data_IF_864528592243
#
_entry.id   IF_864528592243
#
_cell.length_a   1.000
_cell.length_b   1.000
_cell.length_c   1.000
_cell.angle_alpha   90.00
_cell.angle_beta   90.00
_cell.angle_gamma   90.00
#
_symmetry.space_group_name_H-M   'P 1'
#
loop_
_entity.id
_entity.type
_entity.pdbx_description
1 polymer ?
#
# COMPACT_ATOMS: atom_id res chain seq x y z
N UNK A 1 -17.84 -13.37 -6.84
CA UNK A 1 -18.16 -13.36 -7.76
C UNK A 1 -18.23 -12.20 -8.47
N UNK A 2 -17.86 -12.21 -9.75
CA UNK A 2 -17.30 -11.34 -10.86
C UNK A 2 -18.64 -10.87 -11.29
N UNK A 3 -18.89 -10.06 -11.81
CA UNK A 3 -19.73 -9.11 -12.25
C UNK A 3 -19.44 -8.03 -13.35
N UNK A 4 -19.92 -8.14 -14.73
CA UNK A 4 -19.57 -7.25 -15.67
C UNK A 4 -20.33 -6.28 -16.03
N UNK A 5 -20.45 -5.04 -15.96
CA UNK A 5 -21.46 -3.90 -16.31
C UNK A 5 -21.04 -3.28 -17.15
N UNK A 6 -21.71 -2.96 -18.61
CA UNK A 6 -21.44 -1.32 -19.26
C UNK A 6 -22.51 -0.20 -18.60
N UNK A 7 -21.59 0.76 -17.99
CA UNK A 7 -22.50 1.74 -17.74
C UNK A 7 -22.80 2.54 -18.97
N UNK A 8 -24.01 3.16 -18.97
CA UNK A 8 -24.21 3.55 -20.11
C UNK A 8 -23.85 5.71 -20.24
N UNK A 9 -23.45 6.17 -20.95
CA UNK A 9 -22.68 7.26 -20.92
C UNK A 9 -23.06 8.10 -20.15
N UNK A 10 -23.22 9.38 -19.58
CA UNK A 10 -23.75 10.15 -18.96
C UNK A 10 -24.33 11.27 -20.08
N UNK A 11 -25.74 11.40 -19.71
CA UNK A 11 -26.55 11.96 -20.84
C UNK A 11 -26.12 13.38 -21.76
N UNK A 12 -25.08 13.81 -21.34
CA UNK A 12 -24.14 15.32 -21.95
C UNK A 12 -23.60 15.16 -22.95
N UNK A 13 -22.50 13.66 -22.95
CA UNK A 13 -22.24 13.26 -24.14
C UNK A 13 -22.26 12.54 -25.51
N UNK A 14 -23.02 13.42 -26.57
CA UNK A 14 -23.41 12.23 -27.24
C UNK A 14 -22.46 11.59 -28.35
N UNK A 15 -21.28 11.55 -27.83
CA UNK A 15 -20.44 10.56 -28.98
C UNK A 15 -19.00 9.48 -27.58
N UNK A 16 -19.90 9.71 -26.39
CA UNK A 16 -19.21 8.41 -25.76
C UNK A 16 -19.42 7.12 -25.30
N UNK A 17 -18.05 6.00 -25.90
CA UNK A 17 -18.87 4.98 -26.04
C UNK A 17 -19.11 4.30 -24.60
N UNK A 18 -19.68 3.12 -24.54
CA UNK A 18 -19.90 2.48 -23.19
C UNK A 18 -18.79 2.41 -22.41
N UNK A 19 -18.19 2.69 -21.33
CA UNK A 19 -17.01 1.82 -20.55
C UNK A 19 -17.21 0.75 -20.27
N UNK A 20 -16.44 -0.15 -20.42
CA UNK A 20 -16.85 -1.62 -19.05
C UNK A 20 -16.43 -1.34 -17.64
N UNK A 21 -17.39 -1.69 -16.68
CA UNK A 21 -17.19 -1.34 -15.63
C UNK A 21 -17.19 -3.19 -15.60
N UNK A 22 -15.70 -3.16 -14.07
CA UNK A 22 -16.11 -4.71 -13.89
C UNK A 22 -15.59 -4.60 -12.26
N UNK A 23 -16.84 -5.38 -11.80
CA UNK A 23 -17.16 -5.63 -10.21
C UNK A 23 -16.31 -7.20 -9.87
N UNK A 24 -15.78 -6.83 -8.96
CA UNK A 24 -15.81 -8.45 -8.40
C UNK A 24 -15.87 -8.18 -6.68
N UNK A 25 -16.87 -9.28 -6.41
CA UNK A 25 -17.16 -9.46 -4.68
C UNK A 25 -16.16 -10.87 -4.54
N UNK A 26 -15.33 -10.05 -3.65
CA UNK A 26 -14.70 -11.25 -2.40
C UNK A 26 -15.45 -11.50 -1.52
N UNK A 27 -15.58 -12.80 -1.47
CA UNK A 27 -16.42 -13.32 -0.10
C UNK A 27 -15.43 -13.81 0.95
N UNK A 28 -15.57 -14.06 2.15
CA UNK A 28 -14.97 -14.40 3.45
C UNK A 28 -14.15 -15.84 2.99
N UNK A 29 -13.34 -15.85 2.80
CA UNK A 29 -12.32 -17.08 2.59
C UNK A 29 -10.97 -17.23 2.98
N UNK A 30 -10.58 -18.23 3.62
CA UNK A 30 -9.18 -18.70 4.04
C UNK A 30 -8.19 -18.88 3.00
N UNK A 31 -7.08 -17.71 3.28
CA UNK A 31 -5.55 -17.65 3.13
C UNK A 31 -5.13 -18.36 3.76
N UNK A 32 -3.79 -19.16 3.15
CA UNK A 32 -2.57 -19.81 3.78
C UNK A 32 -1.28 -18.70 3.50
N UNK A 33 -0.84 -18.56 4.12
CA UNK A 33 1.01 -17.49 4.29
C UNK A 33 1.71 -18.11 5.05
N UNK A 34 2.55 -18.47 4.07
CA UNK A 34 3.71 -18.95 5.37
C UNK A 34 3.56 -19.91 6.16
N UNK A 35 2.40 -21.03 6.22
CA UNK A 35 1.83 -21.58 6.88
C UNK A 35 1.20 -21.57 7.89
N UNK A 36 0.16 -20.05 7.48
CA UNK A 36 -0.38 -19.29 8.53
C UNK A 36 -1.65 -19.37 7.99
N UNK A 37 -2.41 -19.54 8.34
CA UNK A 37 -4.30 -19.11 7.88
C UNK A 37 -4.86 -17.35 8.45
N UNK A 38 -4.83 -17.03 7.28
CA UNK A 38 -5.35 -15.64 7.18
C UNK A 38 -7.12 -15.71 7.01
N UNK A 39 -7.59 -14.52 7.20
CA UNK A 39 -8.81 -14.65 6.92
C UNK A 39 -9.27 -13.00 5.63
N UNK A 40 -9.68 -13.26 4.35
CA UNK A 40 -9.90 -12.10 4.28
C UNK A 40 -11.51 -12.02 4.27
N UNK A 41 -11.93 -10.86 4.09
CA UNK A 41 -13.32 -10.47 4.71
C UNK A 41 -13.89 -10.08 3.48
N UNK A 42 -15.03 -10.24 3.48
CA UNK A 42 -16.01 -9.37 2.23
C UNK A 42 -15.99 -8.02 1.96
N UNK A 43 -15.26 -8.01 0.78
CA UNK A 43 -14.93 -7.17 -0.01
C UNK A 43 -15.54 -6.63 -1.37
N UNK A 44 -14.94 -5.55 -2.34
CA UNK A 44 -15.43 -5.08 -3.63
C UNK A 44 -14.17 -4.63 -4.12
N UNK A 45 -14.16 -5.08 -5.36
CA UNK A 45 -12.60 -4.09 -6.25
C UNK A 45 -13.85 -3.60 -7.40
N UNK A 46 -14.03 -2.29 -8.07
CA UNK A 46 -14.42 -2.02 -9.22
C UNK A 46 -13.01 -1.53 -10.47
N UNK A 47 -13.20 -2.09 -11.63
CA UNK A 47 -12.78 -1.82 -12.08
C UNK A 47 -13.02 -1.12 -13.73
N UNK A 48 -12.21 0.50 -13.60
CA UNK A 48 -13.09 1.28 -14.96
C UNK A 48 -11.75 1.44 -15.92
N UNK A 49 -11.85 2.11 -16.62
CA UNK A 49 -10.76 2.21 -18.01
C UNK A 49 -10.28 4.00 -16.80
N UNK A 50 -8.43 3.11 -16.43
CA UNK A 50 -7.68 3.98 -16.11
C UNK A 50 -8.08 4.42 -14.02
N UNK A 51 -8.96 3.26 -13.80
CA UNK A 51 -9.47 3.56 -12.28
C UNK A 51 -9.89 2.32 -11.83
N UNK A 52 -8.91 2.32 -10.53
CA UNK A 52 -9.78 1.04 -9.26
C UNK A 52 -9.99 1.39 -7.91
N UNK A 53 -10.85 0.59 -7.74
CA UNK A 53 -11.53 1.10 -6.61
C UNK A 53 -11.54 0.07 -5.55
N UNK A 54 -11.40 0.20 -4.72
CA UNK A 54 -11.18 -0.63 -3.79
C UNK A 54 -12.20 -0.41 -2.10
N UNK A 55 -13.46 -1.55 -2.12
CA UNK A 55 -14.00 -0.94 -1.25
C UNK A 55 -13.77 -2.29 0.29
N UNK A 56 -13.27 -1.34 1.36
CA UNK A 56 -12.87 -2.37 2.57
C UNK A 56 -12.18 -3.75 2.47
N UNK A 57 -11.03 -3.72 1.70
CA UNK A 57 -10.47 -4.87 1.36
C UNK A 57 -9.73 -5.28 2.45
N UNK A 58 -10.07 -6.46 3.80
CA UNK A 58 -9.08 -6.85 4.81
C UNK A 58 -9.16 -8.11 4.54
N UNK A 59 -7.84 -8.16 5.11
CA UNK A 59 -7.42 -9.69 5.26
C UNK A 59 -6.42 -9.76 6.76
N UNK A 60 -6.94 -10.15 7.70
CA UNK A 60 -6.58 -10.61 9.01
C UNK A 60 -6.32 -12.14 9.43
N UNK A 61 -5.76 -11.65 10.95
CA UNK A 61 -5.55 -12.95 11.68
C UNK A 61 -5.27 -12.46 13.30
N UNK A 62 -6.35 -12.65 14.18
CA UNK A 62 -6.40 -11.91 15.16
C UNK A 62 -6.17 -10.94 15.34
N UNK A 63 -5.09 -10.28 15.88
CA UNK A 63 -5.49 -8.55 15.99
C UNK A 63 -4.21 -8.02 14.81
N UNK A 64 -3.88 -8.87 13.94
CA UNK A 64 -2.86 -8.66 12.71
C UNK A 64 -4.02 -8.15 11.46
N UNK A 65 -4.15 -6.75 11.21
CA UNK A 65 -4.22 -6.94 9.53
C UNK A 65 -4.04 -6.00 8.72
N UNK A 66 -4.37 -5.83 7.81
CA UNK A 66 -4.06 -5.34 6.23
C UNK A 66 -5.32 -4.63 5.89
N UNK A 67 -5.48 -3.51 5.90
CA UNK A 67 -6.98 -3.18 4.91
C UNK A 67 -6.53 -1.36 4.15
N UNK A 68 -7.08 -2.67 2.85
CA UNK A 68 -7.15 -0.89 1.42
C UNK A 68 -8.51 -0.91 1.29
N UNK A 69 -8.98 0.71 1.37
CA UNK A 69 -9.68 1.10 1.16
C UNK A 69 -9.65 2.20 -0.11
N UNK A 70 -10.18 2.82 -0.46
CA UNK A 70 -10.26 3.85 -1.63
C UNK A 70 -9.82 3.26 -3.00
N UNK A 71 -9.50 4.77 -3.72
CA UNK A 71 -9.70 4.96 -5.80
C UNK A 71 -7.85 4.60 -5.65
N UNK A 72 -7.65 4.20 -7.17
CA UNK A 72 -6.12 4.90 -7.95
C UNK A 72 -6.30 4.82 -9.41
N UNK A 73 -6.33 6.26 -9.31
CA UNK A 73 -6.16 6.55 -10.96
C UNK A 73 -5.49 7.05 -11.27
N UNK A 74 -5.30 8.00 -12.65
CA UNK A 74 -4.44 9.18 -12.81
C UNK A 74 -4.65 10.55 -12.08
N UNK A 75 -5.76 10.42 -11.33
CA UNK A 75 -6.60 11.66 -10.52
C UNK A 75 -5.18 11.63 -9.36
N UNK A 76 -4.32 12.99 -9.08
CA UNK A 76 -3.58 13.30 -7.81
C UNK A 76 -4.58 13.14 -6.68
N UNK A 77 -6.33 13.32 -6.52
CA UNK A 77 -7.35 13.40 -5.75
C UNK A 77 -8.08 12.11 -5.35
N UNK A 78 -7.76 11.34 -5.97
CA UNK A 78 -7.83 9.66 -5.62
C UNK A 78 -6.76 9.12 -4.56
N UNK A 79 -6.85 8.27 -3.90
CA UNK A 79 -6.31 7.97 -2.55
C UNK A 79 -6.70 6.41 -2.91
N UNK A 80 -5.68 5.80 -2.15
CA UNK A 80 -5.71 4.23 -1.84
C UNK A 80 -4.72 4.45 -0.32
N UNK A 81 -5.52 4.83 0.55
CA UNK A 81 -5.62 4.13 2.10
C UNK A 81 -5.25 2.25 2.17
N UNK A 82 -3.91 2.57 2.99
CA UNK A 82 -3.47 1.36 3.32
C UNK A 82 -3.52 1.18 4.81
N UNK A 83 -4.06 0.99 5.66
CA UNK A 83 -3.70 0.82 7.48
C UNK A 83 -3.15 -0.69 7.33
N UNK A 84 -2.12 -0.61 8.38
CA UNK A 84 -1.77 -2.41 9.17
C UNK A 84 -1.86 -1.85 10.50
N UNK A 85 -2.03 -3.20 10.79
CA UNK A 85 -1.99 -3.45 12.41
C UNK A 85 -1.22 -4.78 12.94
N UNK A 86 -0.22 -4.29 13.80
CA UNK A 86 0.89 -5.97 14.25
C UNK A 86 1.49 -6.24 13.10
N UNK A 87 1.38 -5.73 11.44
CA UNK A 87 1.51 -6.32 10.30
C UNK A 87 2.96 -6.92 10.35
N UNK A 88 3.76 -8.31 10.23
CA UNK A 88 4.78 -8.48 10.16
C UNK A 88 5.86 -8.20 9.22
N UNK A 89 6.56 -7.33 9.11
CA UNK A 89 7.47 -6.51 7.92
C UNK A 89 7.60 -8.13 6.97
N UNK A 90 8.61 -9.19 7.82
CA UNK A 90 9.36 -10.31 6.65
C UNK A 90 8.06 -10.44 5.67
N UNK A 91 6.83 -10.74 6.14
CA UNK A 91 6.11 -10.55 5.06
C UNK A 91 6.06 -10.36 3.38
N UNK A 92 6.05 -9.01 4.08
CA UNK A 92 6.20 -7.74 2.79
C UNK A 92 7.54 -8.55 1.82
N UNK A 93 8.43 -8.33 2.25
CA UNK A 93 9.85 -8.50 2.27
C UNK A 93 10.09 -10.26 1.33
N UNK A 94 9.25 -11.12 1.83
CA UNK A 94 9.32 -12.27 1.16
C UNK A 94 8.31 -12.42 -0.46
N UNK A 95 7.03 -11.63 -0.08
CA UNK A 95 6.67 -11.23 -1.29
C UNK A 95 7.33 -10.18 -2.37
N UNK A 96 7.56 -9.49 -2.17
CA UNK A 96 8.80 -8.87 -3.02
C UNK A 96 9.80 -9.44 -3.36
N UNK A 97 10.05 -10.52 -2.94
CA UNK A 97 10.72 -11.13 -3.31
C UNK A 97 12.61 -10.47 -2.89
N UNK A 98 12.80 -9.97 -1.92
CA UNK A 98 14.12 -9.10 -1.36
C UNK A 98 15.19 -9.55 -0.67
N UNK A 99 16.07 -10.28 -1.11
CA UNK A 99 16.92 -11.09 -0.54
C UNK A 99 17.93 -10.80 0.64
N UNK A 100 18.13 -9.70 -0.30
CA UNK A 100 19.90 -9.29 0.44
C UNK A 100 19.56 -8.14 1.76
N UNK A 101 18.66 -8.22 2.13
CA UNK A 101 18.07 -7.00 2.96
C UNK A 101 17.00 -7.66 3.72
N UNK A 102 17.46 -7.86 5.06
CA UNK A 102 16.41 -8.34 6.01
C UNK A 102 15.54 -7.58 7.40
N UNK A 103 14.33 -6.64 6.68
CA UNK A 103 13.92 -6.18 8.21
C UNK A 103 13.01 -6.92 9.04
N UNK A 104 12.79 -7.19 9.89
CA UNK A 104 12.10 -7.33 10.88
C UNK A 104 11.22 -6.54 12.09
N UNK A 105 10.10 -7.15 12.39
CA UNK A 105 9.39 -5.99 13.41
C UNK A 105 7.78 -5.97 13.06
N UNK A 106 7.22 -5.96 13.48
CA UNK A 106 5.56 -5.42 13.48
C UNK A 106 4.93 -4.25 13.19
N UNK A 107 5.02 -4.07 12.52
CA UNK A 107 4.24 -2.29 11.66
C UNK A 107 2.98 -2.37 11.97
N UNK A 108 2.71 -1.04 12.82
CA UNK A 108 1.67 -0.28 12.79
C UNK A 108 1.42 0.93 12.47
N UNK A 109 0.46 1.26 11.29
CA UNK A 109 0.19 2.51 10.89
C UNK A 109 -0.49 2.50 9.47
N UNK A 110 -0.08 3.79 8.93
CA UNK A 110 -0.89 4.19 7.53
C UNK A 110 -0.19 4.64 6.30
N UNK A 111 -0.32 4.27 5.22
CA UNK A 111 0.12 4.54 4.08
C UNK A 111 -1.26 5.04 2.90
N UNK A 112 -0.59 6.34 2.56
CA UNK A 112 -1.68 6.58 1.46
C UNK A 112 -0.78 6.68 0.26
N UNK A 113 -1.53 6.07 -0.56
CA UNK A 113 -1.02 6.40 -2.40
C UNK A 113 -1.91 7.19 -3.08
N UNK A 114 -1.06 7.56 -3.82
CA UNK A 114 -2.09 8.75 -4.77
C UNK A 114 -1.29 8.33 -6.07
N UNK A 115 -1.87 8.50 -7.22
CA UNK A 115 -1.42 8.76 -9.10
C UNK A 115 -0.22 7.22 -8.82
N UNK A 116 -0.66 6.42 -8.97
CA UNK A 116 -0.09 4.74 -8.66
C UNK A 116 0.99 4.88 -9.99
N UNK A 117 0.30 5.44 -11.34
CA UNK A 117 0.71 5.31 -12.33
C UNK A 117 1.57 6.51 -12.75
N UNK A 118 1.74 7.13 -12.04
CA UNK A 118 3.00 8.70 -12.12
C UNK A 118 4.75 8.44 -11.06
N UNK A 119 4.15 7.23 -10.27
CA UNK A 119 4.82 7.20 -9.07
C UNK A 119 5.04 8.30 -8.71
N UNK A 120 4.17 9.35 -7.93
CA UNK A 120 3.97 10.27 -7.32
C UNK A 120 2.98 9.77 -5.93
N UNK A 121 3.31 10.28 -5.04
CA UNK A 121 2.66 10.22 -3.59
C UNK A 121 2.33 9.25 -2.76
N UNK A 122 3.46 8.73 -1.95
CA UNK A 122 3.70 7.76 -1.37
C UNK A 122 3.80 8.83 0.24
N UNK A 123 2.79 8.49 1.21
CA UNK A 123 3.15 9.19 2.03
C UNK A 123 2.72 8.44 3.87
N UNK A 124 3.52 8.21 4.60
CA UNK A 124 3.87 6.74 5.12
C UNK A 124 3.45 7.54 7.16
N UNK A 125 3.25 7.25 8.15
CA UNK A 125 3.52 7.22 9.34
C UNK A 125 3.41 5.31 9.77
N UNK A 126 4.22 5.23 10.40
CA UNK A 126 4.60 3.73 10.53
C UNK A 126 5.00 3.92 12.41
N UNK A 127 4.77 2.94 13.18
CA UNK A 127 5.41 2.48 14.38
C UNK A 127 6.07 1.30 14.07
N UNK A 128 6.88 1.18 14.34
CA UNK A 128 7.30 -0.67 14.30
C UNK A 128 8.34 -0.87 15.86
N UNK A 129 7.93 -1.50 16.77
CA UNK A 129 8.21 -0.97 18.33
C UNK A 129 9.23 -2.51 18.51
N UNK A 130 9.90 -3.69 17.91
CA UNK A 130 10.63 -4.01 17.91
C UNK A 130 11.07 -4.28 16.36
N UNK A 131 12.19 -3.18 16.10
CA UNK A 131 12.87 -3.57 14.61
C UNK A 131 14.07 -3.63 14.86
N UNK A 132 14.56 -4.47 13.49
CA UNK A 132 15.59 -4.77 13.65
C UNK A 132 16.05 -5.25 11.77
N UNK A 133 17.34 -4.76 11.76
CA UNK A 133 17.86 -5.17 10.51
C UNK A 133 19.03 -6.01 10.80
N UNK A 134 19.09 -7.34 9.24
CA UNK A 134 19.82 -7.85 9.96
C UNK A 134 19.87 -9.22 10.51
N UNK A 135 19.26 -9.34 11.87
CA UNK A 135 19.20 -9.85 12.95
C UNK A 135 19.83 -8.83 13.70
N UNK A 136 19.97 -7.77 13.98
CA UNK A 136 20.42 -6.61 14.52
C UNK A 136 19.21 -5.87 15.29
N UNK A 137 18.86 -6.75 16.55
CA UNK A 137 17.77 -5.23 16.73
C UNK A 137 18.33 -3.71 17.45
N UNK A 138 17.17 -2.80 16.71
CA UNK A 138 17.90 -1.90 16.70
C UNK A 138 17.09 -0.99 17.46
N UNK A 139 15.62 -1.07 17.72
CA UNK A 139 14.58 -0.69 19.04
C UNK A 139 13.49 -0.32 18.49
N UNK A 140 12.86 0.40 18.63
CA UNK A 140 11.69 0.84 18.14
C UNK A 140 12.27 2.32 17.06
N UNK A 141 11.39 1.79 16.15
CA UNK A 141 11.35 2.28 14.47
C UNK A 141 10.26 3.58 14.78
N UNK A 142 10.06 4.69 14.26
CA UNK A 142 8.96 5.89 13.93
C UNK A 142 9.62 6.08 12.37
N UNK A 143 8.56 6.02 11.36
CA UNK A 143 8.71 6.21 9.76
C UNK A 143 7.94 7.10 9.37
N UNK A 144 8.21 8.18 9.14
CA UNK A 144 7.61 9.08 8.31
C UNK A 144 7.84 9.56 6.62
N UNK A 145 7.09 9.24 6.17
CA UNK A 145 7.16 9.50 4.45
C UNK A 145 6.02 10.86 3.86
N UNK A 146 7.08 11.44 3.17
CA UNK A 146 6.02 12.45 1.86
C UNK A 146 6.52 12.62 1.08
N UNK A 147 6.09 12.71 -0.30
CA UNK A 147 6.12 13.41 -1.52
C UNK A 147 6.90 14.40 -1.26
N UNK A 148 8.32 14.92 -1.79
CA UNK A 148 8.94 16.39 -2.13
C UNK A 148 8.79 16.72 -3.39
N UNK A 149 7.94 17.40 -3.74
CA UNK A 149 7.81 18.17 -5.30
C UNK A 149 8.94 18.81 -6.19
N UNK A 150 9.39 19.51 -4.88
CA UNK A 150 11.03 20.33 -5.19
C UNK A 150 12.16 19.21 -6.01
N UNK A 151 12.50 18.20 -4.83
CA UNK A 151 13.68 16.84 -5.30
C UNK A 151 12.31 15.82 -5.96
N UNK A 152 11.08 15.69 -6.59
CA UNK A 152 10.39 15.01 -7.32
C UNK A 152 11.03 13.31 -6.53
N UNK A 153 11.10 12.99 -5.26
CA UNK A 153 11.32 12.30 -4.52
C UNK A 153 10.40 11.87 -3.03
N UNK A 154 10.64 10.71 -2.85
CA UNK A 154 9.57 10.40 -1.72
C UNK A 154 10.86 10.62 -0.43
N UNK A 155 10.67 11.64 0.57
CA UNK A 155 11.46 12.25 1.30
C UNK A 155 11.42 10.86 2.44
N UNK A 156 12.25 10.37 3.28
CA UNK A 156 12.21 9.07 4.30
C UNK A 156 12.43 9.59 5.70
N UNK A 157 11.57 10.17 6.54
CA UNK A 157 12.18 10.63 8.10
C UNK A 157 12.00 8.66 8.70
N UNK A 158 12.77 9.04 9.44
CA UNK A 158 13.00 7.63 10.58
C UNK A 158 13.78 8.10 11.76
N UNK A 159 13.35 7.50 12.78
CA UNK A 159 13.73 7.77 14.15
C UNK A 159 13.46 6.53 15.00
N UNK A 160 15.13 5.73 15.33
CA UNK A 160 14.90 4.54 15.97
C UNK A 160 15.37 4.87 17.21
N UNK A 161 14.74 4.48 18.54
CA UNK A 161 14.49 4.58 19.24
C UNK A 161 15.22 3.20 20.46
N UNK A 162 16.87 3.23 20.93
CA UNK A 162 17.26 2.10 21.34
C UNK A 162 16.59 2.20 23.13
N UNK A 163 16.42 2.93 23.38
CA UNK A 163 15.71 3.27 25.16
C UNK A 163 15.32 4.75 24.63
N UNK A 164 15.02 5.34 26.04
CA UNK A 164 14.08 6.74 25.84
C UNK A 164 15.35 7.68 26.18
N UNK A 165 16.52 7.67 26.24
CA UNK A 165 17.59 8.27 26.47
C UNK A 165 18.57 8.57 25.02
N UNK A 166 18.16 6.89 24.32
CA UNK A 166 19.39 7.22 23.03
C UNK A 166 18.71 6.52 22.02
N UNK A 167 18.73 7.44 21.02
CA UNK A 167 18.21 7.79 19.97
C UNK A 167 18.52 7.79 18.08
N UNK A 168 18.42 7.25 16.96
CA UNK A 168 19.16 7.67 16.06
C UNK A 168 18.41 8.20 15.25
N UNK A 169 18.49 9.37 14.25
CA UNK A 169 17.83 10.09 13.55
C UNK A 169 18.47 9.37 11.90
N UNK A 170 17.14 8.97 11.14
CA UNK A 170 18.05 8.45 9.68
C UNK A 170 16.82 9.28 8.48
N UNK A 171 17.22 10.32 7.61
CA UNK A 171 16.77 10.47 6.64
C UNK A 171 17.80 10.32 5.49
N UNK A 172 16.67 10.16 4.10
CA UNK A 172 16.95 10.33 2.88
C UNK A 172 15.88 10.54 2.06
N UNK A 173 16.42 10.31 0.72
CA UNK A 173 15.15 10.08 -0.14
C UNK A 173 15.23 8.89 -1.19
N UNK A 174 13.77 8.51 -1.56
CA UNK A 174 13.35 7.29 -2.87
C UNK A 174 13.42 7.65 -3.84
N UNK A 175 14.12 8.00 -5.25
CA UNK A 175 13.68 8.61 -6.17
C UNK A 175 12.86 7.07 -6.92
N UNK A 176 11.38 7.44 -7.74
CA UNK A 176 10.76 6.17 -7.61
C UNK A 176 11.76 6.29 -9.66
N UNK A 177 12.04 5.28 -10.29
CA UNK A 177 12.77 4.75 -11.46
C UNK A 177 11.76 4.97 -12.77
N UNK A 178 11.80 5.70 -13.41
CA UNK A 178 11.07 5.83 -14.67
C UNK A 178 11.36 4.85 -15.45
N UNK A 179 10.71 3.45 -15.75
CA UNK A 179 10.85 2.25 -16.41
C UNK A 179 10.35 3.04 -18.08
N UNK A 180 11.42 3.36 -18.64
CA UNK A 180 11.29 3.73 -19.71
C UNK A 180 10.11 2.96 -20.49
N UNK A 181 8.96 3.75 -21.18
CA UNK A 181 7.65 3.13 -22.11
C UNK A 181 8.48 2.83 -23.18
N UNK A 182 7.76 1.27 -23.04
CA UNK A 182 7.85 0.53 -24.45
C UNK A 182 6.84 0.96 -25.15
N UNK A 183 7.97 2.28 -25.75
CA UNK A 183 7.05 2.61 -27.42
C UNK A 183 6.18 1.27 -28.23
N UNK A 184 5.19 2.00 -28.43
CA UNK A 184 4.14 0.42 -29.17
C UNK A 184 5.10 -0.05 -30.60
#
# INVERSE_FOLDING_TARGET
TTCFVMEEPEEDAADSKPVLRTEIALHETPLVINDTTWYVRPSSVTLRKGKIGIDNFEVERGSQYVHLNGTVSQDVTDTLKLDLNNFELGYIFDILNIENVKFTGKATGQFNICDLYSSRMLSTDLVIPDFSFNNVRLGRLNLFSEWDDAQRGILMLGSIYKNDSTWTDVSGYIYPVRTPEREP
#
